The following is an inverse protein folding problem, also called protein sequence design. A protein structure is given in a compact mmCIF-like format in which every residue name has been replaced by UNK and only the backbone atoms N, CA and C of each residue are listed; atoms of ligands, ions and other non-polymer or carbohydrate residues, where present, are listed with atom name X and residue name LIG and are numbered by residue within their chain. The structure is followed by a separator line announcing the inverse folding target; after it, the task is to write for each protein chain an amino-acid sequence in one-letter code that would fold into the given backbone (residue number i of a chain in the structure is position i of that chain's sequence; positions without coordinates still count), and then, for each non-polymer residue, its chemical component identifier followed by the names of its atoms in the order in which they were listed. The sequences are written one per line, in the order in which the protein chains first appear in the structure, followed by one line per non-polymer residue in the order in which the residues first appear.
data_IF_787829081411
#
_entry.id   IF_787829081411
#
_cell.length_a   1.000
_cell.length_b   1.000
_cell.length_c   1.000
_cell.angle_alpha   90.00
_cell.angle_beta   90.00
_cell.angle_gamma   90.00
#
_symmetry.space_group_name_H-M   'P 1'
#
loop_
_entity.id
_entity.type
_entity.pdbx_description
1 polymer ?
#
# COMPACT_ATOMS: atom_id res chain seq x y z
N UNK A 1 -40.00 43.74 76.06
CA UNK A 1 -39.10 42.50 75.84
C UNK A 1 -39.22 42.23 74.23
N UNK A 2 -40.26 42.75 73.30
CA UNK A 2 -40.11 42.82 71.50
C UNK A 2 -38.92 42.95 71.39
N UNK A 3 -37.93 43.90 71.45
CA UNK A 3 -36.99 44.95 71.03
C UNK A 3 -35.43 43.79 71.30
N UNK A 4 -35.55 43.07 72.48
CA UNK A 4 -34.66 42.11 72.94
C UNK A 4 -34.86 41.26 72.04
N UNK A 5 -35.91 40.35 71.50
CA UNK A 5 -36.07 39.32 70.94
C UNK A 5 -35.98 39.40 69.42
N UNK A 6 -35.83 40.56 68.71
CA UNK A 6 -35.49 41.41 67.90
C UNK A 6 -33.90 41.42 67.26
N UNK A 7 -33.39 42.21 68.24
CA UNK A 7 -32.04 42.38 68.06
C UNK A 7 -31.06 40.90 67.85
N UNK A 8 -32.09 39.68 68.69
CA UNK A 8 -31.41 38.27 68.84
C UNK A 8 -31.62 37.65 67.25
N UNK A 9 -32.59 37.98 67.08
CA UNK A 9 -33.01 37.48 65.54
C UNK A 9 -32.49 37.84 64.41
N UNK A 10 -32.19 39.39 64.50
CA UNK A 10 -30.79 39.88 63.19
C UNK A 10 -29.53 39.30 63.79
N UNK A 11 -29.34 39.61 64.90
CA UNK A 11 -27.91 38.83 64.98
C UNK A 11 -27.82 37.24 64.58
N UNK A 12 -28.62 36.05 64.23
CA UNK A 12 -28.86 35.20 64.13
C UNK A 12 -28.73 35.04 62.51
N UNK A 13 -29.95 36.36 61.73
CA UNK A 13 -29.13 36.40 60.32
C UNK A 13 -28.38 36.94 59.97
N UNK A 14 -27.87 37.73 60.56
CA UNK A 14 -26.52 38.11 60.24
C UNK A 14 -25.05 36.68 60.14
N UNK A 15 -25.40 35.96 60.72
CA UNK A 15 -24.37 34.58 61.22
C UNK A 15 -24.87 33.87 59.79
N UNK A 16 -26.17 33.57 59.26
CA UNK A 16 -26.48 33.11 58.87
C UNK A 16 -26.17 33.55 57.36
N UNK A 17 -26.58 34.69 57.13
CA UNK A 17 -25.59 35.64 55.75
C UNK A 17 -24.54 35.17 55.58
N UNK A 18 -23.70 35.76 56.88
CA UNK A 18 -21.83 34.98 56.86
C UNK A 18 -21.95 33.92 56.26
N UNK A 19 -22.64 33.13 57.08
CA UNK A 19 -22.00 31.69 56.38
C UNK A 19 -22.61 31.15 54.71
N UNK A 20 -23.57 31.58 54.55
CA UNK A 20 -23.91 31.47 53.78
C UNK A 20 -22.54 32.03 52.45
N UNK A 21 -22.73 33.19 52.46
CA UNK A 21 -21.66 34.15 51.89
C UNK A 21 -20.41 33.15 51.86
N UNK A 22 -19.68 32.67 53.10
CA UNK A 22 -18.57 31.84 53.11
C UNK A 22 -18.86 30.90 52.11
N UNK A 23 -19.98 29.70 52.18
CA UNK A 23 -20.56 28.38 51.49
C UNK A 23 -20.35 28.82 50.16
N UNK A 24 -21.06 29.91 49.83
CA UNK A 24 -21.12 30.26 48.86
C UNK A 24 -19.49 30.93 47.57
N UNK A 25 -18.97 31.70 48.50
CA UNK A 25 -17.64 31.88 48.18
C UNK A 25 -16.36 30.39 47.42
N UNK A 26 -16.54 29.61 48.87
CA UNK A 26 -16.19 28.23 48.76
C UNK A 26 -16.62 27.03 47.99
N UNK A 27 -18.31 27.42 46.90
CA UNK A 27 -18.83 26.83 46.64
C UNK A 27 -17.94 27.41 44.98
N UNK A 28 -17.82 28.75 44.41
CA UNK A 28 -17.50 29.23 43.38
C UNK A 28 -15.77 28.95 43.43
N UNK A 29 -15.47 28.76 44.21
CA UNK A 29 -13.53 28.49 44.03
C UNK A 29 -13.79 26.88 43.35
N UNK A 30 -14.47 25.98 44.08
CA UNK A 30 -14.59 24.90 43.32
C UNK A 30 -15.20 24.52 41.84
N UNK A 31 -16.24 25.11 41.88
CA UNK A 31 -16.35 24.95 40.23
C UNK A 31 -15.76 26.04 39.49
N UNK A 32 -14.74 27.03 40.02
CA UNK A 32 -13.38 27.56 39.16
C UNK A 32 -12.64 26.55 38.67
N UNK A 33 -11.93 25.64 39.71
CA UNK A 33 -11.13 24.72 39.93
C UNK A 33 -11.65 23.67 38.68
N UNK A 34 -13.06 23.02 38.90
CA UNK A 34 -13.70 21.84 38.37
C UNK A 34 -13.51 22.30 36.69
N UNK A 35 -14.64 23.99 36.29
CA UNK A 35 -13.73 24.25 35.45
C UNK A 35 -12.48 24.15 34.53
N UNK A 36 -11.55 24.47 35.50
CA UNK A 36 -10.19 24.57 34.69
C UNK A 36 -9.65 22.98 34.60
N UNK A 37 -10.32 22.32 35.43
CA UNK A 37 -9.59 20.78 35.26
C UNK A 37 -10.16 20.26 34.20
N UNK A 38 -11.56 20.97 33.76
CA UNK A 38 -12.24 20.18 32.33
C UNK A 38 -11.55 20.95 31.47
N UNK A 39 -11.26 22.27 31.25
CA UNK A 39 -10.01 22.39 30.02
C UNK A 39 -9.05 22.29 30.05
N UNK A 40 -8.25 21.67 31.14
CA UNK A 40 -6.89 21.31 30.96
C UNK A 40 -7.41 19.56 30.11
N UNK A 41 -8.16 18.74 30.89
CA UNK A 41 -8.70 17.82 29.89
C UNK A 41 -8.89 17.68 28.82
N UNK A 42 -9.84 18.85 28.33
CA UNK A 42 -9.97 18.49 26.79
C UNK A 42 -8.68 19.54 25.92
N UNK A 43 -8.01 20.57 26.85
CA UNK A 43 -6.74 20.34 25.87
C UNK A 43 -5.74 19.31 25.84
N UNK A 44 -5.47 18.67 27.21
CA UNK A 44 -5.19 17.11 26.54
C UNK A 44 -5.15 16.12 25.55
N UNK A 45 -6.95 15.88 25.51
CA UNK A 45 -7.31 15.26 24.35
C UNK A 45 -6.78 15.77 23.21
N UNK A 46 -6.75 17.03 22.72
CA UNK A 46 -7.09 17.44 21.57
C UNK A 46 -5.51 17.37 21.73
N UNK A 47 -4.27 17.30 22.62
CA UNK A 47 -3.26 17.35 22.21
C UNK A 47 -2.52 16.07 21.80
N UNK A 48 -3.49 14.72 22.38
CA UNK A 48 -3.41 13.12 22.40
C UNK A 48 -3.62 13.16 20.62
N UNK A 49 -4.72 14.12 20.06
CA UNK A 49 -5.48 13.75 18.68
C UNK A 49 -4.47 14.44 17.46
N UNK A 50 -3.67 15.59 17.93
CA UNK A 50 -2.95 16.14 17.23
C UNK A 50 -0.99 15.74 17.47
N UNK A 51 -1.12 15.03 18.24
CA UNK A 51 0.09 14.45 18.25
C UNK A 51 -0.03 13.04 17.42
N UNK A 52 -0.93 12.26 17.89
CA UNK A 52 -1.67 11.21 16.68
C UNK A 52 -1.43 11.61 15.22
N UNK A 53 -1.97 12.66 15.03
CA UNK A 53 -2.19 13.07 13.75
C UNK A 53 -1.16 13.77 13.26
N UNK A 54 0.02 14.53 13.99
CA UNK A 54 1.22 15.14 13.59
C UNK A 54 2.70 14.16 13.59
N UNK A 55 2.59 12.90 14.13
CA UNK A 55 3.82 12.03 13.83
C UNK A 55 3.58 11.48 11.72
N UNK A 56 4.11 11.96 11.49
CA UNK A 56 4.41 11.94 9.85
C UNK A 56 6.41 11.54 10.51
N UNK A 57 6.25 10.12 10.21
CA UNK A 57 7.54 10.06 10.10
C UNK A 57 8.27 10.36 8.52
N UNK A 58 9.34 10.36 8.51
CA UNK A 58 10.43 10.90 7.52
C UNK A 58 9.86 10.11 6.05
N UNK A 59 9.25 8.83 6.53
CA UNK A 59 8.93 8.10 5.06
C UNK A 59 7.26 9.20 4.42
N UNK A 60 6.67 9.67 4.98
CA UNK A 60 5.10 9.85 4.93
C UNK A 60 4.22 9.06 5.29
N UNK A 61 4.54 8.27 6.08
CA UNK A 61 3.19 7.36 7.07
C UNK A 61 3.00 8.06 8.26
N UNK A 62 1.45 8.05 8.51
CA UNK A 62 1.35 8.65 9.50
C UNK A 62 0.96 7.13 11.15
N UNK A 63 2.36 7.70 11.44
CA UNK A 63 2.27 6.61 12.46
C UNK A 63 1.16 6.14 13.68
N UNK A 64 0.55 7.47 13.91
CA UNK A 64 -0.30 7.51 14.83
C UNK A 64 -1.71 6.95 14.65
N UNK A 65 -2.20 6.72 13.26
CA UNK A 65 -3.51 6.24 12.36
C UNK A 65 -2.78 4.87 11.55
N UNK A 66 -1.90 4.06 12.51
CA UNK A 66 -1.97 2.87 11.45
C UNK A 66 -2.19 1.80 11.90
N UNK A 67 -2.51 1.19 13.46
CA UNK A 67 -3.56 0.68 14.11
C UNK A 67 -4.48 0.89 13.97
N UNK A 68 -5.38 2.48 13.65
CA UNK A 68 -6.77 1.93 13.55
C UNK A 68 -7.13 2.31 11.95
N UNK A 69 -6.31 2.21 11.35
CA UNK A 69 -6.62 1.95 9.36
C UNK A 69 -5.92 0.78 9.71
N UNK A 70 -5.78 -0.34 10.48
CA UNK A 70 -5.44 -1.88 9.93
C UNK A 70 -7.03 -2.33 10.46
N UNK A 71 -7.11 -2.21 12.11
CA UNK A 71 -8.19 -2.50 12.45
C UNK A 71 -9.52 -2.31 11.76
N UNK A 72 -9.78 -1.45 11.05
CA UNK A 72 -10.97 -0.69 10.25
C UNK A 72 -10.78 -1.63 8.52
N UNK A 73 -9.36 -1.49 8.20
CA UNK A 73 -9.31 -2.39 7.62
C UNK A 73 -9.74 -4.02 7.55
N UNK A 74 -9.32 -4.54 8.92
CA UNK A 74 -9.52 -6.32 9.15
C UNK A 74 -11.05 -5.97 9.42
N UNK A 75 -11.60 -4.78 9.63
CA UNK A 75 -13.10 -5.28 10.54
C UNK A 75 -13.64 -5.11 9.06
N UNK A 76 -13.17 -4.56 8.39
CA UNK A 76 -14.09 -4.39 6.59
C UNK A 76 -13.75 -6.12 5.81
N UNK A 77 -12.52 -6.28 5.71
CA UNK A 77 -12.23 -7.76 5.10
C UNK A 77 -12.91 -8.95 6.11
N UNK A 78 -13.23 -8.86 7.44
CA UNK A 78 -14.19 -9.66 8.22
C UNK A 78 -15.67 -9.89 7.56
N UNK A 79 -16.25 -8.45 7.54
CA UNK A 79 -17.49 -8.57 6.72
C UNK A 79 -17.60 -9.14 5.67
N UNK A 80 -16.59 -9.15 4.72
CA UNK A 80 -16.49 -9.53 3.62
C UNK A 80 -16.69 -11.20 3.52
N UNK A 81 -15.91 -11.58 4.71
CA UNK A 81 -15.48 -12.95 4.84
C UNK A 81 -16.67 -13.73 5.40
N UNK A 82 -17.04 -12.88 6.18
CA UNK A 82 -18.84 -13.06 6.65
C UNK A 82 -19.84 -13.41 5.61
N UNK A 83 -19.90 -12.29 4.55
CA UNK A 83 -20.93 -12.86 3.93
C UNK A 83 -20.27 -13.82 2.48
N UNK A 84 -19.19 -13.81 2.52
CA UNK A 84 -19.06 -14.74 1.81
C UNK A 84 -19.39 -16.47 2.33
N UNK A 85 -19.03 -16.47 3.81
CA UNK A 85 -19.69 -17.76 4.38
C UNK A 85 -20.95 -18.42 4.15
N UNK A 86 -22.01 -16.89 4.38
CA UNK A 86 -23.41 -16.95 3.91
C UNK A 86 -23.68 -17.08 2.80
N UNK A 87 -22.90 -16.72 1.43
CA UNK A 87 -23.55 -17.16 0.25
C UNK A 87 -22.82 -18.45 0.33
N UNK A 88 -21.57 -19.06 0.51
CA UNK A 88 -21.53 -20.50 0.32
C UNK A 88 -22.00 -21.39 1.04
N UNK A 89 -22.58 -21.05 2.65
CA UNK A 89 -23.91 -22.20 2.80
C UNK A 89 -24.90 -21.91 2.41
N UNK A 90 -25.76 -20.77 1.60
CA UNK A 90 -26.70 -20.77 0.81
C UNK A 90 -26.62 -21.87 -0.40
N UNK A 91 -25.11 -21.69 -1.37
CA UNK A 91 -24.91 -22.19 -2.37
C UNK A 91 -24.95 -23.72 -2.23
N UNK A 92 -24.18 -24.22 -0.56
CA UNK A 92 -23.94 -25.64 -0.24
C UNK A 92 -25.53 -26.53 -0.30
N UNK A 93 -26.33 -25.19 0.49
CA UNK A 93 -28.00 -25.76 0.62
C UNK A 93 -29.00 -25.70 -0.40
N UNK A 94 -28.30 -25.06 -1.59
CA UNK A 94 -29.28 -25.33 -2.64
C UNK A 94 -28.38 -26.02 -3.12
N UNK A 95 -27.08 -26.77 -3.09
CA UNK A 95 -26.93 -27.70 -4.36
C UNK A 95 -27.58 -29.10 -3.75
N UNK A 96 -27.31 -29.04 -2.07
CA UNK A 96 -27.67 -30.59 -1.60
C UNK A 96 -29.34 -30.58 -2.07
N UNK A 97 -30.02 -29.20 -2.30
CA UNK A 97 -31.61 -29.74 -2.86
C UNK A 97 -31.95 -30.09 -3.88
N UNK A 98 -30.75 -29.44 -4.97
CA UNK A 98 -30.79 -29.66 -6.40
C UNK A 98 -30.48 -31.16 -6.40
N UNK A 99 -29.38 -31.83 -5.73
CA UNK A 99 -29.32 -33.45 -5.64
C UNK A 99 -29.86 -34.14 -5.24
N UNK A 100 -30.80 -33.46 -4.50
CA UNK A 100 -32.15 -34.40 -3.78
C UNK A 100 -32.79 -34.29 -5.00
N UNK A 101 -33.57 -33.74 -5.45
CA UNK A 101 -34.53 -33.36 -6.58
C UNK A 101 -33.68 -34.41 -7.71
N UNK A 102 -32.55 -33.76 -8.15
CA UNK A 102 -32.13 -35.23 -9.23
C UNK A 102 -31.98 -36.39 -9.15
N UNK A 103 -31.64 -36.93 -8.14
CA UNK A 103 -31.79 -38.17 -7.44
C UNK A 103 -33.22 -38.62 -7.41
N UNK A 104 -34.29 -37.95 -7.30
CA UNK A 104 -35.95 -38.00 -6.95
C UNK A 104 -36.14 -38.52 -8.50
N UNK A 105 -35.83 -37.54 -9.66
CA UNK A 105 -36.55 -36.99 -11.09
C UNK A 105 -35.20 -38.65 -11.54
N UNK A 106 -34.39 -38.57 -11.53
CA UNK A 106 -33.20 -40.13 -12.31
C UNK A 106 -34.34 -40.90 -12.02
N UNK A 107 -34.52 -41.80 -10.52
CA UNK A 107 -35.35 -42.53 -10.13
C UNK A 107 -36.69 -42.54 -11.01
N UNK A 108 -37.12 -41.70 -11.58
CA UNK A 108 -38.37 -41.76 -12.53
C UNK A 108 -38.64 -41.24 -13.70
N UNK A 109 -37.37 -41.32 -14.03
CA UNK A 109 -36.98 -40.66 -15.96
C UNK A 109 -36.58 -41.95 -16.86
N UNK A 110 -36.77 -42.30 -17.86
CA UNK A 110 -36.42 -43.14 -18.79
C UNK A 110 -34.83 -42.68 -18.87
N UNK A 111 -33.87 -44.15 -18.89
CA UNK A 111 -32.55 -43.51 -18.84
C UNK A 111 -31.84 -43.26 -19.87
N UNK A 112 -32.74 -43.04 -21.21
CA UNK A 112 -32.49 -43.05 -22.83
C UNK A 112 -32.48 -41.01 -22.49
N UNK A 113 -33.74 -40.08 -21.89
CA UNK A 113 -34.23 -39.33 -21.75
C UNK A 113 -33.13 -38.35 -20.99
N UNK A 114 -32.74 -39.04 -19.63
CA UNK A 114 -31.35 -38.38 -18.90
C UNK A 114 -30.14 -38.46 -19.64
N UNK A 115 -30.30 -38.84 -20.35
CA UNK A 115 -29.11 -39.36 -21.10
C UNK A 115 -29.07 -37.83 -22.06
N UNK A 116 -29.70 -37.61 -22.54
CA UNK A 116 -30.02 -37.01 -23.92
C UNK A 116 -30.06 -34.59 -23.15
N UNK A 117 -30.35 -35.23 -21.93
CA UNK A 117 -30.64 -33.72 -21.04
C UNK A 117 -29.16 -33.61 -20.27
N UNK A 118 -28.47 -34.80 -20.22
CA UNK A 118 -27.00 -34.34 -19.99
C UNK A 118 -26.37 -33.87 -21.26
N UNK A 119 -26.63 -34.69 -22.06
CA UNK A 119 -25.70 -34.13 -23.14
C UNK A 119 -25.92 -33.02 -23.87
N UNK A 120 -27.33 -32.16 -23.38
CA UNK A 120 -27.48 -31.01 -24.19
C UNK A 120 -26.95 -29.92 -22.78
N UNK A 121 -26.92 -29.95 -21.38
CA UNK A 121 -26.36 -29.48 -20.06
C UNK A 121 -24.67 -29.45 -20.94
N UNK A 122 -24.04 -30.72 -20.69
CA UNK A 122 -22.44 -30.33 -21.04
C UNK A 122 -22.38 -29.36 -22.52
N UNK A 123 -23.48 -29.72 -23.25
CA UNK A 123 -22.82 -29.04 -24.85
C UNK A 123 -23.28 -27.20 -24.78
N UNK A 124 -23.97 -26.95 -23.58
CA UNK A 124 -24.02 -25.47 -23.53
C UNK A 124 -23.04 -25.07 -22.33
N UNK A 125 -22.82 -26.09 -21.57
CA UNK A 125 -21.12 -25.62 -20.59
C UNK A 125 -20.00 -25.54 -21.47
N UNK A 126 -19.97 -26.37 -22.57
CA UNK A 126 -18.80 -25.83 -23.52
C UNK A 126 -18.65 -24.84 -24.16
N UNK A 127 -20.00 -24.58 -24.77
CA UNK A 127 -20.57 -23.47 -25.22
C UNK A 127 -20.08 -21.85 -24.19
N UNK A 128 -20.56 -21.95 -23.10
CA UNK A 128 -20.20 -20.91 -22.49
C UNK A 128 -18.67 -21.04 -21.81
N UNK A 129 -18.02 -21.96 -21.35
CA UNK A 129 -16.57 -22.26 -21.23
C UNK A 129 -15.66 -21.29 -22.50
N UNK A 130 -16.39 -21.96 -24.08
CA UNK A 130 -16.03 -21.02 -24.99
C UNK A 130 -16.40 -20.13 -24.92
N UNK A 131 -17.14 -19.39 -24.88
CA UNK A 131 -17.07 -18.00 -24.82
C UNK A 131 -16.32 -17.05 -23.85
N UNK A 132 -16.22 -17.87 -22.69
CA UNK A 132 -15.26 -17.02 -21.37
C UNK A 132 -14.12 -16.77 -21.64
N UNK A 133 -13.65 -17.88 -22.39
CA UNK A 133 -11.92 -18.33 -22.95
C UNK A 133 -11.87 -17.33 -24.35
N UNK A 134 -12.87 -16.23 -24.87
CA UNK A 134 -12.69 -15.93 -26.06
C UNK A 134 -12.74 -14.01 -25.41
N UNK A 135 -13.43 -13.67 -24.29
CA UNK A 135 -14.00 -12.97 -23.42
C UNK A 135 -12.25 -12.47 -22.74
N UNK A 136 -11.87 -13.57 -22.24
CA UNK A 136 -10.44 -13.48 -21.36
C UNK A 136 -9.10 -13.12 -22.99
N UNK A 137 -8.93 -13.75 -24.28
CA UNK A 137 -8.00 -13.82 -24.77
C UNK A 137 -8.64 -12.22 -25.50
N UNK A 138 -9.77 -11.52 -25.51
CA UNK A 138 -9.68 -10.43 -25.71
C UNK A 138 -9.32 -9.43 -24.65
N UNK A 139 -9.29 -9.61 -23.25
CA UNK A 139 -9.18 -8.65 -22.87
C UNK A 139 -7.18 -8.61 -22.46
N UNK A 140 -6.91 -10.00 -22.93
CA UNK A 140 -5.67 -10.42 -22.22
C UNK A 140 -4.68 -9.24 -23.89
N UNK A 141 -5.38 -9.49 -24.63
CA UNK A 141 -5.19 -8.57 -26.21
C UNK A 141 -4.80 -7.35 -25.70
N UNK A 142 -6.06 -6.66 -25.59
CA UNK A 142 -6.39 -5.27 -24.90
C UNK A 142 -4.87 -4.86 -23.73
N UNK A 143 -4.95 -5.87 -22.53
CA UNK A 143 -4.27 -5.23 -21.91
C UNK A 143 -2.53 -5.58 -21.85
N UNK A 144 -2.31 -6.42 -23.33
CA UNK A 144 -0.91 -6.43 -23.96
C UNK A 144 -0.60 -5.26 -25.03
N UNK A 145 -1.80 -4.68 -25.43
CA UNK A 145 -1.58 -3.32 -26.62
C UNK A 145 -1.53 -2.19 -25.65
N UNK A 146 -2.25 -2.20 -23.97
CA UNK A 146 -1.97 -0.87 -23.58
C UNK A 146 -0.91 -1.16 -22.73
N UNK A 147 0.27 -2.18 -22.48
CA UNK A 147 1.27 -2.24 -22.02
C UNK A 147 2.15 -2.12 -22.92
N UNK A 148 2.26 -2.22 -23.65
CA UNK A 148 2.80 -1.91 -25.32
C UNK A 148 2.98 -0.67 -25.26
N UNK A 149 2.19 0.16 -25.26
CA UNK A 149 1.62 1.89 -25.18
C UNK A 149 2.71 2.48 -24.01
N UNK A 150 2.56 2.21 -22.97
CA UNK A 150 3.14 2.54 -21.35
C UNK A 150 4.56 2.19 -21.67
N UNK A 151 4.68 0.91 -22.53
CA UNK A 151 6.69 0.53 -22.35
C UNK A 151 6.91 1.66 -23.22
N UNK A 152 6.62 1.97 -24.66
CA UNK A 152 6.81 2.75 -25.84
C UNK A 152 7.22 4.24 -24.89
N UNK A 153 5.89 5.03 -24.53
CA UNK A 153 6.09 6.09 -23.36
C UNK A 153 7.34 6.13 -22.56
N UNK A 154 7.49 4.98 -21.73
CA UNK A 154 8.65 4.81 -21.25
C UNK A 154 9.90 5.09 -21.70
N UNK A 155 9.73 3.85 -22.75
CA UNK A 155 11.40 4.49 -23.67
C UNK A 155 11.35 6.11 -24.08
N UNK A 156 10.37 6.65 -24.64
CA UNK A 156 10.80 7.87 -24.86
C UNK A 156 11.16 8.75 -23.76
N UNK A 157 10.06 8.87 -22.82
CA UNK A 157 11.17 9.84 -21.29
C UNK A 157 12.23 9.11 -20.99
N UNK A 158 12.56 8.14 -20.99
CA UNK A 158 14.17 7.04 -20.51
C UNK A 158 15.15 8.23 -21.46
N UNK A 159 14.48 7.90 -23.05
CA UNK A 159 15.67 8.40 -23.89
C UNK A 159 15.51 10.01 -23.99
N UNK A 160 14.55 11.21 -23.71
CA UNK A 160 14.65 12.68 -23.00
C UNK A 160 15.40 12.48 -22.03
N UNK A 161 15.12 11.66 -20.69
CA UNK A 161 16.62 11.71 -19.41
C UNK A 161 17.45 11.86 -20.16
N UNK A 162 17.96 10.73 -21.43
CA UNK A 162 19.40 10.67 -21.47
C UNK A 162 20.37 11.23 -22.07
N UNK A 163 18.82 12.17 -23.39
CA UNK A 163 19.24 13.20 -23.99
C UNK A 163 19.71 14.17 -23.06
N UNK A 164 19.21 15.18 -21.95
CA UNK A 164 19.14 15.94 -21.14
C UNK A 164 20.21 15.56 -20.25
N UNK A 165 20.40 14.45 -19.83
CA UNK A 165 21.76 13.93 -19.10
C UNK A 165 22.85 14.24 -19.71
N UNK A 166 22.81 13.90 -21.12
CA UNK A 166 24.02 14.34 -21.91
C UNK A 166 24.39 15.51 -22.43
N UNK A 167 23.22 16.27 -22.25
CA UNK A 167 23.34 18.13 -22.14
C UNK A 167 23.76 18.90 -21.45
N UNK A 168 23.49 18.26 -20.04
CA UNK A 168 23.67 18.57 -18.37
C UNK A 168 25.55 18.11 -18.60
N UNK A 169 25.59 17.16 -18.89
CA UNK A 169 27.05 16.62 -19.27
C UNK A 169 28.11 17.96 -19.41
N UNK A 170 27.92 17.96 -20.91
CA UNK A 170 28.23 18.93 -22.24
C UNK A 170 27.95 20.14 -21.34
N UNK A 171 26.97 20.91 -20.64
CA UNK A 171 27.31 22.45 -20.26
C UNK A 171 27.91 22.12 -18.88
N UNK A 172 28.58 20.96 -18.02
CA UNK A 172 29.26 20.93 -16.86
C UNK A 172 30.27 21.33 -17.37
N UNK A 173 30.64 20.32 -18.47
CA UNK A 173 32.45 20.40 -19.27
C UNK A 173 32.73 21.74 -19.44
N UNK A 174 32.07 22.71 -19.91
CA UNK A 174 32.35 23.89 -20.74
C UNK A 174 31.87 25.20 -19.18
N UNK A 175 31.39 24.52 -18.28
CA UNK A 175 31.64 25.38 -17.07
C UNK A 175 32.12 25.45 -16.00
N UNK A 176 33.18 24.36 -16.71
CA UNK A 176 34.28 23.70 -15.28
C UNK A 176 35.65 24.96 -15.68
N UNK A 177 35.97 25.71 -14.87
CA UNK A 177 37.18 26.27 -15.33
C UNK A 177 38.55 25.71 -14.98
N UNK A 178 38.69 25.64 -16.61
CA UNK A 178 40.19 25.11 -16.60
C UNK A 178 41.73 26.02 -15.52
N UNK A 179 41.36 25.50 -14.23
CA UNK A 179 42.42 25.95 -13.40
C UNK A 179 44.09 25.72 -13.75
N UNK A 180 44.99 26.29 -13.89
CA UNK A 180 46.39 25.39 -14.04
C UNK A 180 46.85 25.33 -13.01
N UNK A 181 47.43 24.44 -12.65
CA UNK A 181 48.41 23.62 -11.96
C UNK A 181 49.22 24.21 -10.41
N UNK A 182 49.03 23.20 -9.69
CA UNK A 182 50.33 23.01 -9.01
C UNK A 182 51.20 21.69 -7.96
N UNK A 183 51.53 21.07 -8.24
CA UNK A 183 53.13 20.60 -8.01
C UNK A 183 51.98 19.12 -6.60
N UNK A 184 52.58 18.27 -7.14
CA UNK A 184 53.54 17.09 -6.21
C UNK A 184 53.04 16.46 -4.69
N UNK A 185 52.50 15.18 -4.98
CA UNK A 185 53.33 14.16 -3.41
C UNK A 185 52.44 13.79 -2.52
N UNK A 186 51.80 12.88 -2.68
CA UNK A 186 52.42 11.42 -1.92
C UNK A 186 50.89 11.71 -0.66
N UNK A 187 49.80 11.03 -0.35
CA UNK A 187 49.99 9.76 0.50
C UNK A 187 48.59 9.36 1.14
N UNK A 188 48.27 8.59 1.00
CA UNK A 188 47.07 7.37 1.41
C UNK A 188 45.54 7.46 1.62
N UNK A 189 45.23 6.37 1.19
CA UNK A 189 44.58 5.22 0.76
C UNK A 189 42.99 5.74 1.61
N UNK A 190 41.92 4.78 0.95
CA UNK A 190 41.89 3.49 0.51
C UNK A 190 40.22 3.32 -0.20
N UNK A 191 40.28 2.59 -1.30
CA UNK A 191 40.22 1.51 -1.62
C UNK A 191 40.17 1.19 -3.12
N UNK A 192 40.86 -0.24 -3.07
CA UNK A 192 40.67 -0.78 -4.64
C UNK A 192 39.47 -1.84 -4.78
N UNK A 193 39.18 -1.69 -6.35
CA UNK A 193 38.41 -2.93 -6.75
C UNK A 193 39.36 -3.13 -8.34
N UNK A 194 39.14 -4.38 -8.65
CA UNK A 194 40.04 -4.88 -9.76
C UNK A 194 39.42 -5.01 -11.07
N UNK A 195 39.60 -4.41 -12.19
CA UNK A 195 39.26 -4.96 -13.51
C UNK A 195 39.11 -3.50 -14.36
N UNK A 196 40.53 -3.45 -14.72
CA UNK A 196 41.02 -2.67 -15.95
C UNK A 196 40.92 -3.57 -17.13
N UNK A 197 39.49 -3.18 -17.59
CA UNK A 197 39.18 -3.89 -19.35
C UNK A 197 39.75 -2.61 -19.72
N UNK A 198 40.54 -2.55 -20.34
CA UNK A 198 40.79 -1.69 -21.74
C UNK A 198 39.57 -0.75 -22.28
N UNK A 199 39.48 0.39 -22.75
CA UNK A 199 38.44 0.98 -23.06
C UNK A 199 38.04 0.47 -24.67
N UNK A 200 36.83 0.26 -24.81
CA UNK A 200 36.70 -0.46 -26.41
C UNK A 200 37.41 -0.08 -27.57
N UNK A 201 37.11 1.66 -27.37
CA UNK A 201 37.74 2.10 -28.31
C UNK A 201 39.43 1.81 -28.72
N UNK A 202 40.37 1.27 -28.01
CA UNK A 202 41.87 0.58 -27.61
C UNK A 202 42.10 -0.82 -28.30
N UNK A 203 40.85 -1.60 -28.53
CA UNK A 203 41.37 -3.01 -29.08
C UNK A 203 41.57 -3.38 -30.67
N UNK A 204 42.31 -2.16 -31.19
CA UNK A 204 42.87 -2.33 -32.40
C UNK A 204 44.24 -2.77 -32.51
N UNK A 205 44.59 -4.19 -32.86
CA UNK A 205 46.22 -4.23 -32.94
C UNK A 205 46.33 -3.80 -34.66
N UNK A 206 45.44 -4.14 -35.28
CA UNK A 206 46.03 -3.81 -36.75
C UNK A 206 45.03 -3.19 -37.02
N UNK A 207 45.07 -2.33 -37.84
CA UNK A 207 43.99 -1.26 -38.52
C UNK A 207 43.27 -1.74 -39.73
N UNK A 208 43.96 -2.07 -40.40
CA UNK A 208 42.80 -3.07 -41.76
C UNK A 208 41.95 -4.25 -41.47
N UNK A 209 41.66 -4.56 -40.22
CA UNK A 209 40.80 -5.91 -39.92
C UNK A 209 39.32 -5.62 -39.04
N UNK A 210 39.73 -4.52 -38.52
CA UNK A 210 38.17 -3.62 -38.23
C UNK A 210 37.98 -4.53 -36.63
N UNK A 211 37.18 -3.56 -35.60
CA UNK A 211 37.04 -4.00 -34.10
C UNK A 211 36.73 -5.51 -34.47
N UNK A 212 36.89 -6.23 -33.61
CA UNK A 212 36.97 -7.78 -32.85
C UNK A 212 35.69 -7.69 -32.41
N UNK A 213 34.97 -8.33 -33.02
CA UNK A 213 33.65 -8.78 -32.25
C UNK A 213 33.76 -9.66 -31.57
N UNK A 214 33.20 -9.98 -30.53
CA UNK A 214 33.31 -11.08 -29.49
C UNK A 214 32.77 -12.40 -29.76
N UNK A 215 32.27 -12.81 -31.16
CA UNK A 215 31.64 -14.37 -31.53
C UNK A 215 33.22 -14.53 -32.56
N UNK A 216 34.49 -14.67 -32.19
CA UNK A 216 35.25 -15.63 -32.75
C UNK A 216 35.52 -17.08 -32.03
N UNK A 217 34.43 -18.10 -32.44
CA UNK A 217 34.82 -19.14 -32.64
C UNK A 217 35.12 -20.26 -31.60
N UNK A 218 34.16 -20.38 -30.49
CA UNK A 218 34.35 -21.97 -29.73
C UNK A 218 34.13 -22.77 -30.24
N UNK A 219 34.64 -23.54 -30.67
CA UNK A 219 35.24 -25.24 -31.11
C UNK A 219 34.06 -25.98 -30.53
N UNK A 220 32.79 -26.69 -30.66
CA UNK A 220 31.87 -27.76 -30.09
C UNK A 220 32.71 -28.87 -29.19
N UNK A 221 32.71 -28.78 -28.13
CA UNK A 221 33.17 -29.86 -27.93
C UNK A 221 31.80 -31.21 -27.77
N UNK A 222 32.76 -32.87 -27.97
CA UNK A 222 31.77 -33.81 -28.52
C UNK A 222 30.97 -34.07 -27.05
N UNK A 223 29.82 -34.83 -27.86
CA UNK A 223 28.30 -35.17 -27.20
C UNK A 223 28.63 -36.19 -26.16
N UNK A 224 28.54 -36.82 -24.70
CA UNK A 224 28.83 -38.35 -24.07
C UNK A 224 27.26 -38.84 -24.40
N UNK A 225 27.31 -40.23 -24.72
CA UNK A 225 26.03 -41.00 -24.87
C UNK A 225 26.70 -41.98 -23.51
N UNK A 226 25.22 -42.23 -23.10
CA UNK A 226 24.65 -43.30 -22.04
C UNK A 226 25.26 -44.36 -21.08
N UNK A 227 24.79 -44.31 -19.76
CA UNK A 227 24.30 -46.24 -19.69
C UNK A 227 24.52 -45.73 -18.07
N UNK A 228 23.33 -45.88 -17.29
CA UNK A 228 22.90 -47.41 -16.38
C UNK A 228 20.99 -46.58 -15.85
#
# INVERSE_FOLDING_TARGET
MTTTHNSSEIERLKAEIHQEEQIKSSLEQSCQELQNTAAELEKRLKMIDEEMSTHIDVGGQIEGNEWKTRFENQEEINRHLARQILLLEKNIDQAKEEQKTAKTRAAKADPNEVSQEVLSVVENEKKNLLSQLRDYEWRLEQENKAYHKANEERKILTNEITDIRNAISVMKERTQPTEPNKTERNGLLSNREPNENIPMDKRVLDPRKGPITRNAATRSLPKLNKQQ
#
